data_IF_144586104632
#
_entry.id   IF_144586104632
#
_cell.length_a   1.000
_cell.length_b   1.000
_cell.length_c   1.000
_cell.angle_alpha   90.00
_cell.angle_beta   90.00
_cell.angle_gamma   90.00
#
_symmetry.space_group_name_H-M   'P 1'
#
loop_
_entity.id
_entity.type
_entity.pdbx_description
1 polymer ?
#
# COMPACT_ATOMS: atom_id res chain seq x y z
N UNK A 1 -3.39 -6.23 -12.29
CA UNK A 1 -5.10 -7.33 -11.55
C UNK A 1 -4.33 -6.97 -9.82
N UNK A 2 -5.55 -6.82 -8.86
CA UNK A 2 -5.16 -7.07 -7.38
C UNK A 2 -5.20 -8.02 -7.01
N UNK A 3 -4.94 -8.15 -5.94
CA UNK A 3 -4.49 -10.29 -5.24
C UNK A 3 -5.60 -10.54 -5.23
N UNK A 4 -7.31 -9.91 -4.69
CA UNK A 4 -8.30 -10.38 -4.25
C UNK A 4 -8.62 -10.76 -5.83
N UNK A 5 -8.30 -10.04 -6.85
CA UNK A 5 -9.07 -10.53 -8.25
C UNK A 5 -8.26 -11.87 -8.88
N UNK A 6 -7.27 -11.82 -8.44
CA UNK A 6 -5.85 -13.08 -8.43
C UNK A 6 -6.68 -14.10 -7.91
N UNK A 7 -6.84 -14.08 -6.49
CA UNK A 7 -7.48 -15.04 -5.81
C UNK A 7 -8.68 -15.60 -6.36
N UNK A 8 -9.85 -14.60 -6.40
CA UNK A 8 -11.07 -15.00 -6.92
C UNK A 8 -10.84 -15.55 -8.48
N UNK A 9 -10.25 -15.16 -9.08
CA UNK A 9 -10.11 -15.92 -10.33
C UNK A 9 -9.50 -17.23 -10.28
N UNK A 10 -8.51 -17.48 -9.36
CA UNK A 10 -7.85 -18.79 -9.44
C UNK A 10 -8.51 -19.79 -8.93
N UNK A 11 -9.47 -19.26 -8.01
CA UNK A 11 -10.62 -20.05 -7.28
C UNK A 11 -11.39 -20.42 -8.07
N UNK A 12 -12.67 -19.93 -8.71
CA UNK A 12 -13.17 -20.27 -10.33
C UNK A 12 -12.35 -21.39 -11.08
N UNK A 13 -11.30 -20.97 -11.50
CA UNK A 13 -10.23 -21.93 -12.59
C UNK A 13 -10.42 -23.38 -11.77
N UNK A 14 -10.20 -23.47 -10.46
CA UNK A 14 -10.31 -24.39 -9.55
C UNK A 14 -11.38 -25.26 -9.13
N UNK A 15 -12.89 -24.26 -9.74
CA UNK A 15 -14.03 -25.38 -9.88
C UNK A 15 -14.33 -24.79 -8.35
N UNK A 16 -13.78 -24.09 -7.42
CA UNK A 16 -14.53 -23.50 -5.76
C UNK A 16 -15.24 -22.36 -5.80
N UNK A 17 -16.57 -22.84 -5.50
CA UNK A 17 -17.67 -21.97 -5.48
C UNK A 17 -17.63 -21.68 -3.77
N UNK A 18 -17.60 -22.47 -3.35
CA UNK A 18 -17.88 -22.58 -2.05
C UNK A 18 -16.62 -22.62 -0.86
N UNK A 19 -16.54 -22.09 0.32
CA UNK A 19 -15.18 -21.85 0.87
C UNK A 19 -15.45 -21.59 2.49
N UNK A 20 -14.96 -22.26 3.23
CA UNK A 20 -15.03 -22.13 4.65
C UNK A 20 -13.86 -21.11 5.36
N UNK A 21 -14.47 -19.95 5.71
CA UNK A 21 -13.21 -18.96 6.47
C UNK A 21 -13.56 -18.62 7.88
N UNK A 22 -13.95 -19.58 8.52
CA UNK A 22 -14.26 -19.10 9.67
C UNK A 22 -13.20 -18.44 11.33
N UNK A 23 -11.69 -18.91 10.60
CA UNK A 23 -10.53 -18.07 11.26
C UNK A 23 -10.54 -17.13 10.51
N UNK A 24 -11.31 -16.33 9.08
CA UNK A 24 -10.31 -15.29 9.06
C UNK A 24 -11.32 -14.27 8.99
N UNK A 25 -10.64 -12.90 9.69
CA UNK A 25 -11.82 -11.74 9.85
C UNK A 25 -11.58 -10.62 8.30
N UNK A 26 -12.73 -10.09 7.80
CA UNK A 26 -12.54 -8.82 6.91
C UNK A 26 -11.32 -7.41 7.12
N UNK A 27 -10.39 -7.65 7.65
CA UNK A 27 -8.97 -6.94 7.86
C UNK A 27 -9.03 -5.82 7.38
N UNK A 28 -8.58 -6.40 5.88
CA UNK A 28 -8.22 -5.46 4.81
C UNK A 28 -9.28 -5.36 4.06
N UNK A 29 -8.99 -4.26 3.22
CA UNK A 29 -10.57 -3.63 2.38
C UNK A 29 -11.74 -3.53 2.89
N UNK A 30 -12.22 -4.55 4.28
CA UNK A 30 -13.00 -4.94 4.82
C UNK A 30 -13.80 -6.19 3.80
N UNK A 31 -12.53 -6.75 3.25
CA UNK A 31 -13.18 -8.01 2.34
C UNK A 31 -12.85 -9.56 2.98
N UNK A 32 -12.88 -10.22 2.76
CA UNK A 32 -12.71 -11.67 2.96
C UNK A 32 -11.66 -12.07 2.19
N UNK A 33 -11.73 -12.36 1.22
CA UNK A 33 -10.91 -12.48 -0.46
C UNK A 33 -9.66 -11.68 -0.21
N UNK A 34 -9.45 -10.59 -0.13
CA UNK A 34 -8.75 -9.86 0.34
C UNK A 34 -7.91 -10.12 1.04
N UNK A 35 -8.41 -10.05 2.22
CA UNK A 35 -7.74 -10.56 3.77
C UNK A 35 -7.09 -12.21 3.53
N UNK A 36 -7.55 -13.07 2.68
CA UNK A 36 -7.01 -14.18 2.71
C UNK A 36 -5.88 -14.16 1.57
N UNK A 37 -6.20 -13.43 0.62
CA UNK A 37 -5.05 -13.29 -0.41
C UNK A 37 -3.74 -12.78 0.17
N UNK A 38 -3.91 -11.60 0.73
CA UNK A 38 -3.18 -11.36 1.93
C UNK A 38 -1.92 -12.26 2.76
N UNK A 39 -2.77 -13.17 3.46
CA UNK A 39 -2.50 -13.82 4.42
C UNK A 39 -1.92 -15.04 3.93
N UNK A 40 -2.44 -15.58 2.93
CA UNK A 40 -1.64 -16.63 1.98
C UNK A 40 -0.72 -16.47 1.81
N UNK A 41 -0.21 -14.93 1.10
CA UNK A 41 1.55 -14.58 0.84
C UNK A 41 1.99 -14.68 1.71
N UNK A 42 1.73 -14.24 3.11
CA UNK A 42 2.15 -14.17 4.27
C UNK A 42 3.16 -14.99 5.86
N UNK A 43 1.80 -15.90 5.25
CA UNK A 43 1.56 -16.42 6.52
C UNK A 43 1.60 -18.18 5.99
N UNK A 44 1.63 -18.47 4.83
CA UNK A 44 2.22 -19.42 3.41
C UNK A 44 0.64 -20.10 4.05
N UNK A 45 -0.76 -19.84 3.62
CA UNK A 45 -1.85 -20.31 3.36
C UNK A 45 -2.13 -21.13 2.31
N UNK A 46 -2.79 -21.63 2.36
CA UNK A 46 -3.85 -22.63 1.28
C UNK A 46 -5.20 -22.86 1.38
N UNK A 47 -5.75 -23.38 0.29
CA UNK A 47 -6.87 -24.26 0.20
C UNK A 47 -6.95 -25.71 0.29
N UNK A 48 -7.55 -26.54 1.05
CA UNK A 48 -7.83 -27.59 1.08
C UNK A 48 -9.00 -28.24 0.48
N UNK A 49 -9.23 -29.46 0.31
CA UNK A 49 -10.27 -30.02 -0.13
C UNK A 49 -10.37 -30.85 1.59
N UNK A 50 -11.33 -30.86 2.03
CA UNK A 50 -12.13 -31.07 3.14
C UNK A 50 -13.54 -31.12 3.22
N UNK A 51 -14.60 -31.57 3.73
CA UNK A 51 -15.89 -31.47 4.14
C UNK A 51 -16.10 -30.96 5.15
N UNK A 52 -16.76 -30.04 5.45
CA UNK A 52 -16.95 -29.36 6.82
C UNK A 52 -18.57 -28.73 6.79
N UNK A 53 -19.12 -28.87 7.86
CA UNK A 53 -20.60 -27.90 7.52
C UNK A 53 -20.01 -26.54 8.15
N UNK A 54 -21.15 -25.73 7.68
CA UNK A 54 -21.22 -24.27 7.73
C UNK A 54 -21.91 -23.43 7.98
N UNK A 55 -22.10 -22.30 7.66
CA UNK A 55 -23.64 -21.35 7.44
C UNK A 55 -23.05 -20.18 6.07
N UNK A 56 -23.96 -19.98 5.43
CA UNK A 56 -23.37 -18.62 4.90
C UNK A 56 -22.97 -17.53 5.47
N UNK A 57 -21.95 -16.78 4.93
CA UNK A 57 -21.83 -15.46 5.67
C UNK A 57 -21.18 -14.32 4.94
N UNK A 58 -21.65 -14.75 3.44
CA UNK A 58 -21.23 -13.81 2.63
C UNK A 58 -20.94 -14.49 1.13
N UNK A 59 -20.33 -13.22 0.40
CA UNK A 59 -20.35 -14.20 -1.06
C UNK A 59 -19.57 -13.13 -1.56
N UNK A 60 -17.98 -13.01 -2.39
CA UNK A 60 -17.47 -12.04 -2.59
C UNK A 60 -16.64 -13.07 -4.06
N UNK A 61 -17.00 -11.75 -5.12
CA UNK A 61 -16.69 -12.39 -6.07
C UNK A 61 -17.26 -13.70 -6.77
N UNK A 62 -18.74 -13.90 -6.36
CA UNK A 62 -19.38 -14.88 -7.09
C UNK A 62 -18.98 -16.77 -6.14
N UNK A 63 -18.08 -16.00 -4.81
CA UNK A 63 -17.68 -17.23 -4.13
C UNK A 63 -18.30 -17.36 -2.98
N UNK A 64 -19.27 -18.35 -2.62
CA UNK A 64 -19.85 -18.00 -1.44
C UNK A 64 -19.04 -18.50 0.12
N UNK A 65 -19.21 -17.81 1.18
CA UNK A 65 -18.10 -17.87 1.76
C UNK A 65 -19.37 -18.44 3.43
N UNK A 66 -18.70 -19.42 4.04
CA UNK A 66 -19.22 -19.96 4.87
C UNK A 66 -18.55 -19.94 6.58
N UNK A 67 -18.89 -19.73 7.48
CA UNK A 67 -17.96 -19.61 9.05
C UNK A 67 -18.71 -21.12 9.55
N UNK A 68 -18.61 -21.06 10.79
CA UNK A 68 -19.18 -22.07 12.37
C UNK A 68 -20.66 -22.71 11.36
N UNK A 69 -20.94 -23.43 11.21
CA UNK A 69 -22.77 -23.72 10.99
C UNK A 69 -22.49 -25.24 11.10
N UNK A 70 -24.25 -25.79 10.65
CA UNK A 70 -24.34 -26.90 10.73
C UNK A 70 -25.32 -27.08 9.06
N UNK A 71 -25.52 -25.91 8.64
CA UNK A 71 -26.56 -25.90 7.56
C UNK A 71 -26.27 -26.43 6.02
N UNK A 72 -24.98 -26.32 5.44
CA UNK A 72 -24.33 -26.31 4.44
C UNK A 72 -22.98 -27.27 4.65
N UNK A 73 -22.61 -28.43 3.86
CA UNK A 73 -21.72 -28.98 3.42
C UNK A 73 -21.09 -28.17 2.48
N UNK A 74 -19.51 -28.00 2.97
CA UNK A 74 -18.75 -26.87 2.07
C UNK A 74 -17.49 -27.82 1.95
N UNK A 75 -16.75 -28.28 0.73
CA UNK A 75 -15.47 -28.93 0.44
C UNK A 75 -13.94 -28.21 0.78
N UNK A 76 -14.08 -27.21 1.13
CA UNK A 76 -13.18 -26.38 0.94
C UNK A 76 -12.87 -25.76 1.97
N UNK A 77 -11.66 -25.45 2.49
CA UNK A 77 -11.60 -24.83 3.72
C UNK A 77 -9.94 -24.29 3.78
N UNK A 78 -9.57 -23.03 4.36
CA UNK A 78 -8.34 -22.71 4.52
C UNK A 78 -7.31 -23.34 5.29
N UNK A 79 -5.82 -23.90 5.23
CA UNK A 79 -5.36 -24.15 5.82
C UNK A 79 -3.59 -24.13 5.87
N UNK A 80 -2.68 -24.51 6.12
CA UNK A 80 -1.51 -24.21 6.06
C UNK A 80 -0.75 -24.87 4.29
N UNK A 81 0.22 -24.37 3.68
CA UNK A 81 0.71 -24.75 2.42
C UNK A 81 0.85 -23.65 1.83
N UNK A 82 1.65 -24.16 0.37
CA UNK A 82 2.12 -22.88 -0.66
C UNK A 82 0.65 -21.92 -1.29
N UNK A 83 1.57 -21.16 -1.80
CA UNK A 83 -0.19 -19.68 -1.91
C UNK A 83 -0.66 -20.45 -3.11
N UNK A 84 -1.89 -20.40 -3.30
CA UNK A 84 -2.34 -20.85 -4.75
C UNK A 84 -2.36 -19.64 -5.97
N UNK A 85 -1.72 -18.29 -5.67
CA UNK A 85 -1.90 -17.10 -6.59
C UNK A 85 -0.25 -16.92 -6.78
N UNK A 86 0.45 -16.28 -7.80
CA UNK A 86 1.37 -15.43 -7.68
C UNK A 86 0.74 -14.19 -7.58
N UNK A 87 2.04 -13.21 -6.86
CA UNK A 87 1.48 -11.77 -6.48
C UNK A 87 1.83 -10.85 -7.55
N UNK A 88 1.31 -10.55 -7.85
CA UNK A 88 1.80 -9.05 -8.68
C UNK A 88 2.94 -7.90 -8.69
N UNK A 89 3.57 -7.47 -9.20
CA UNK A 89 5.04 -7.46 -9.18
C UNK A 89 4.75 -5.78 -9.01
N UNK A 90 3.94 -5.19 -9.98
CA UNK A 90 3.83 -3.70 -9.93
C UNK A 90 2.75 -3.42 -9.58
N UNK A 91 2.12 -2.68 -8.77
CA UNK A 91 3.09 -1.41 -8.65
C UNK A 91 3.34 -1.88 -7.83
N UNK A 92 5.10 -1.29 -7.73
CA UNK A 92 6.47 -1.52 -6.27
C UNK A 92 6.21 0.27 -6.12
N UNK A 93 6.14 -0.10 -4.45
CA UNK A 93 6.55 1.25 -3.69
C UNK A 93 7.81 1.25 -3.16
N UNK A 94 8.68 1.94 -3.36
CA UNK A 94 10.33 1.96 -2.59
C UNK A 94 9.92 3.19 -2.02
N UNK A 95 10.36 2.85 -0.76
CA UNK A 95 10.52 3.91 0.48
C UNK A 95 12.31 4.06 0.52
N UNK A 96 12.60 5.47 0.25
CA UNK A 96 13.91 5.22 0.41
C UNK A 96 14.57 6.23 1.80
N UNK A 97 14.95 5.49 3.00
CA UNK A 97 15.69 5.77 4.05
C UNK A 97 17.07 6.74 3.89
N UNK A 98 17.58 6.68 2.95
CA UNK A 98 19.10 7.80 2.85
C UNK A 98 18.97 8.77 3.61
N UNK A 99 18.24 9.82 4.02
CA UNK A 99 17.89 10.55 4.64
C UNK A 99 17.71 10.13 6.34
N UNK A 100 17.88 9.28 6.56
CA UNK A 100 17.22 8.78 7.94
C UNK A 100 18.28 9.82 9.51
N UNK A 101 19.49 9.71 9.27
CA UNK A 101 20.30 10.07 10.20
C UNK A 101 20.15 11.99 10.26
N UNK A 102 19.38 12.83 9.26
CA UNK A 102 19.73 13.81 9.15
C UNK A 102 18.06 14.10 9.92
N UNK A 103 17.17 13.06 10.21
CA UNK A 103 16.02 13.05 11.06
C UNK A 103 16.19 12.94 12.84
N UNK A 104 15.72 14.10 13.07
CA UNK A 104 15.27 13.65 14.95
C UNK A 104 14.72 12.67 15.40
N UNK A 105 14.56 12.07 16.59
CA UNK A 105 14.14 10.72 17.33
C UNK A 105 12.89 11.04 16.81
N UNK A 106 12.17 12.13 17.14
CA UNK A 106 10.52 12.71 16.60
C UNK A 106 10.02 12.29 15.36
N UNK A 107 10.75 12.88 14.58
CA UNK A 107 10.63 12.20 12.79
C UNK A 107 11.38 10.76 12.67
N UNK A 108 12.06 10.30 12.96
CA UNK A 108 12.34 8.71 12.91
C UNK A 108 10.96 8.05 13.79
N UNK A 109 10.54 7.96 14.91
CA UNK A 109 9.47 7.36 14.88
C UNK A 109 7.93 8.05 14.21
N UNK A 110 7.85 9.00 13.61
CA UNK A 110 6.47 9.57 13.15
C UNK A 110 6.73 8.48 11.93
N UNK A 111 8.38 8.80 11.32
CA UNK A 111 7.97 8.04 9.73
C UNK A 111 7.89 6.36 9.44
N UNK A 112 8.42 5.56 10.90
CA UNK A 112 8.06 4.40 11.26
C UNK A 112 6.67 3.91 11.71
N UNK A 113 5.99 4.82 12.10
CA UNK A 113 4.42 4.57 12.09
C UNK A 113 3.72 5.22 10.95
N UNK A 114 4.37 6.22 10.17
CA UNK A 114 3.91 6.07 8.52
C UNK A 114 3.94 5.24 7.75
N UNK A 115 5.07 4.32 7.96
CA UNK A 115 5.13 3.13 7.53
C UNK A 115 4.94 2.04 7.95
N UNK A 116 4.28 2.08 8.90
CA UNK A 116 3.12 1.02 9.46
C UNK A 116 2.09 0.90 8.90
N UNK A 117 1.60 2.49 8.87
CA UNK A 117 0.64 2.62 8.24
C UNK A 117 0.29 2.44 6.56
N UNK A 118 1.47 3.16 5.85
CA UNK A 118 1.86 2.41 4.43
C UNK A 118 1.42 1.17 4.30
N UNK A 119 1.73 0.17 5.01
CA UNK A 119 2.05 -1.24 4.75
C UNK A 119 0.33 -1.57 5.30
N UNK A 120 -0.50 -1.33 6.06
CA UNK A 120 -1.47 -1.63 5.99
C UNK A 120 -2.60 -0.81 5.17
N UNK A 121 -2.31 0.22 4.64
CA UNK A 121 -2.51 0.61 3.10
C UNK A 121 -2.29 -0.17 1.95
N UNK A 122 -1.01 -0.94 1.35
CA UNK A 122 -0.67 -1.82 1.06
C UNK A 122 -1.81 -2.65 0.54
N UNK A 123 -1.77 -3.59 2.05
CA UNK A 123 -2.44 -4.34 2.47
C UNK A 123 -4.41 -4.64 1.96
N UNK A 124 -5.08 -3.35 1.83
CA UNK A 124 -6.28 -2.75 1.42
C UNK A 124 -6.52 -3.08 -0.30
N UNK A 125 -5.10 -2.99 -1.38
CA UNK A 125 -5.06 -2.86 -2.56
C UNK A 125 -4.14 -4.80 -3.06
N UNK A 126 -3.41 -4.72 -2.30
CA UNK A 126 -1.88 -5.63 -2.76
C UNK A 126 -1.42 -6.31 -1.57
N UNK A 127 -0.71 -6.87 -1.42
CA UNK A 127 0.16 -7.49 -0.43
C UNK A 127 1.85 -6.75 0.09
N UNK A 128 2.17 -6.99 0.60
CA UNK A 128 3.79 -6.45 1.30
C UNK A 128 4.93 -6.75 -0.03
N UNK A 129 5.03 -7.46 -0.31
CA UNK A 129 6.12 -7.46 -1.44
C UNK A 129 6.01 -6.55 -2.90
N UNK A 130 4.81 -5.50 -2.82
CA UNK A 130 4.89 -4.52 -3.51
C UNK A 130 4.89 -3.59 -2.48
N UNK A 131 5.73 -3.69 -1.55
CA UNK A 131 6.38 -2.51 -0.65
C UNK A 131 8.18 -2.88 -0.44
N UNK A 132 8.54 -1.90 -1.20
CA UNK A 132 10.39 -2.07 -0.70
C UNK A 132 10.48 -0.90 0.30
N UNK A 133 11.85 -1.49 0.73
CA UNK A 133 12.29 -0.56 1.41
C UNK A 133 14.10 -0.50 1.57
N UNK A 134 14.47 1.00 0.59
CA UNK A 134 15.75 1.19 0.87
C UNK A 134 16.47 2.06 2.06
N UNK A 135 17.75 1.45 2.23
CA UNK A 135 18.65 2.31 2.86
C UNK A 135 18.25 2.08 4.57
N UNK A 136 17.54 1.66 4.72
CA UNK A 136 16.60 1.27 6.07
C UNK A 136 17.83 1.06 6.87
N UNK A 137 18.17 1.97 8.22
CA UNK A 137 19.21 1.30 9.24
C UNK A 137 18.41 0.50 10.21
N UNK A 138 19.20 -0.24 11.03
CA UNK A 138 18.66 -0.98 12.26
C UNK A 138 18.22 -0.54 12.76
N UNK A 139 18.40 1.19 13.27
CA UNK A 139 17.29 1.37 14.28
C UNK A 139 15.63 1.56 13.73
N UNK A 140 15.47 2.01 12.08
CA UNK A 140 14.49 1.49 11.84
C UNK A 140 13.59 0.16 12.60
N UNK A 141 14.07 -0.81 11.71
CA UNK A 141 13.94 -1.72 12.29
C UNK A 141 13.26 -2.39 13.45
N UNK A 142 14.34 -1.65 14.50
CA UNK A 142 13.90 -2.10 16.12
C UNK A 142 12.59 -1.23 16.37
N UNK A 143 12.18 0.16 15.61
CA UNK A 143 11.44 0.85 15.80
C UNK A 143 10.27 0.34 15.65
N UNK A 144 10.07 -0.35 14.06
CA UNK A 144 8.92 -1.10 13.78
C UNK A 144 8.55 -2.18 14.35
N UNK A 145 9.82 -3.13 14.98
CA UNK A 145 9.19 -4.14 15.68
C UNK A 145 8.76 -4.24 17.32
N UNK A 146 9.67 -2.63 17.63
CA UNK A 146 8.50 -2.08 18.82
C UNK A 146 7.43 -1.99 18.62
N UNK A 147 6.77 -1.01 17.21
CA UNK A 147 5.48 -0.76 17.25
C UNK A 147 4.35 -2.00 16.77
N UNK A 148 5.21 -2.96 16.37
CA UNK A 148 4.41 -4.47 15.21
C UNK A 148 4.82 -4.99 16.19
N UNK A 149 5.15 -5.28 17.61
CA UNK A 149 5.71 -6.48 17.92
C UNK A 149 4.46 -7.90 17.76
N UNK A 150 5.22 -8.98 16.92
CA UNK A 150 4.83 -10.25 16.48
C UNK A 150 3.36 -9.99 14.99
N UNK A 151 3.74 -8.96 14.63
CA UNK A 151 3.01 -8.64 13.01
C UNK A 151 4.14 -9.62 12.44
N UNK A 152 3.64 -10.46 11.47
CA UNK A 152 4.34 -11.31 10.22
C UNK A 152 3.99 -10.05 8.91
N UNK A 153 4.85 -9.88 8.22
CA UNK A 153 5.32 -8.96 6.95
C UNK A 153 6.46 -9.68 6.22
N UNK A 154 6.38 -9.26 4.51
CA UNK A 154 6.89 -9.68 4.32
C UNK A 154 7.73 -8.64 2.81
N UNK A 155 7.60 -7.37 3.29
CA UNK A 155 7.91 -6.50 2.48
C UNK A 155 9.51 -6.56 2.25
N UNK A 156 10.01 -6.26 1.02
CA UNK A 156 11.23 -6.10 0.63
C UNK A 156 12.06 -5.43 1.23
N UNK A 157 13.42 -5.58 2.18
CA UNK A 157 14.67 -5.26 2.50
C UNK A 157 15.56 -5.03 1.59
N UNK A 158 15.84 -4.10 0.82
CA UNK A 158 16.91 -3.75 0.20
C UNK A 158 17.88 -3.04 0.08
N UNK A 159 19.32 -3.83 -0.60
CA UNK A 159 20.69 -3.37 -0.30
C UNK A 159 20.94 -2.43 -1.69
N UNK A 160 19.79 -2.72 -2.15
CA UNK A 160 20.37 -1.55 -3.84
C UNK A 160 18.88 -1.32 -4.44
N UNK A 161 19.24 -0.09 -5.17
CA UNK A 161 18.12 0.23 -5.65
C UNK A 161 17.52 -0.94 -6.89
N UNK A 162 16.27 -1.11 -6.54
CA UNK A 162 15.13 -1.88 -7.61
C UNK A 162 14.33 -1.42 -8.10
N UNK A 163 14.50 -1.06 -9.09
CA UNK A 163 13.13 -0.94 -9.92
C UNK A 163 12.40 -2.32 -11.13
N UNK A 164 11.10 -1.82 -10.59
CA UNK A 164 9.98 -3.29 -11.02
C UNK A 164 9.30 -2.43 -12.18
N UNK A 165 8.97 -3.30 -13.49
CA UNK A 165 8.59 -2.81 -14.11
C UNK A 165 9.35 -1.68 -15.53
N UNK A 166 8.92 -1.03 -16.12
CA UNK A 166 9.19 -0.15 -17.47
C UNK A 166 9.37 1.40 -17.03
N UNK A 167 8.36 1.46 -16.22
CA UNK A 167 7.83 3.22 -15.89
C UNK A 167 8.31 3.88 -14.32
N UNK A 168 9.52 3.79 -14.38
CA UNK A 168 9.40 4.41 -12.55
C UNK A 168 9.41 5.98 -12.36
N UNK A 169 8.76 6.38 -11.07
CA UNK A 169 9.02 7.69 -10.68
C UNK A 169 9.21 8.00 -10.04
N UNK A 170 9.86 8.98 -9.63
CA UNK A 170 10.07 9.65 -8.08
C UNK A 170 8.65 10.87 -7.79
N UNK A 171 8.17 10.59 -6.57
CA UNK A 171 7.18 11.58 -5.77
C UNK A 171 7.45 12.20 -5.45
N UNK A 172 7.86 13.90 -6.00
CA UNK A 172 8.86 14.70 -5.28
C UNK A 172 7.58 15.80 -5.53
N UNK A 173 7.18 16.61 -4.25
CA UNK A 173 6.64 18.20 -4.32
C UNK A 173 7.08 19.19 -5.03
N UNK A 174 8.60 18.69 -5.53
CA UNK A 174 9.40 20.08 -5.85
C UNK A 174 9.36 19.54 -7.72
N UNK A 175 8.97 18.29 -7.92
CA UNK A 175 9.26 17.93 -9.39
C UNK A 175 8.47 18.98 -10.44
N UNK A 176 9.10 18.51 -11.86
CA UNK A 176 8.63 19.64 -12.97
C UNK A 176 7.88 19.03 -13.54
N UNK A 177 7.48 17.61 -13.32
CA UNK A 177 6.32 17.25 -14.16
C UNK A 177 5.05 17.21 -13.13
N UNK A 178 3.87 17.56 -13.69
CA UNK A 178 2.72 18.00 -12.75
C UNK A 178 2.16 16.47 -13.13
N UNK A 179 1.59 15.44 -11.99
CA UNK A 179 0.99 14.35 -11.67
C UNK A 179 -0.22 14.44 -12.78
N UNK A 180 -1.01 13.69 -13.52
CA UNK A 180 -2.04 13.28 -13.65
C UNK A 180 -2.58 11.73 -13.25
N UNK A 181 -4.16 11.34 -13.79
CA UNK A 181 -3.88 9.67 -13.87
C UNK A 181 -3.68 9.19 -14.81
N UNK A 182 -3.12 9.40 -16.32
CA UNK A 182 -2.35 8.74 -17.34
C UNK A 182 -1.09 8.30 -16.06
N UNK A 183 0.20 9.24 -16.07
CA UNK A 183 1.21 8.80 -15.30
C UNK A 183 1.24 7.79 -14.08
N UNK A 184 -0.02 8.00 -12.98
CA UNK A 184 0.30 7.82 -12.07
C UNK A 184 -0.44 5.88 -12.28
N UNK A 185 -1.28 5.62 -13.43
CA UNK A 185 -1.72 4.57 -13.59
C UNK A 185 -0.90 4.03 -14.35
N UNK A 186 -0.12 4.43 -15.02
CA UNK A 186 0.75 3.49 -15.94
C UNK A 186 2.60 3.28 -15.34
N UNK A 187 2.14 3.82 -14.14
CA UNK A 187 4.02 3.73 -13.29
C UNK A 187 4.24 2.56 -12.64
N UNK A 188 4.85 1.87 -13.09
CA UNK A 188 5.05 0.23 -12.64
C UNK A 188 6.21 0.37 -10.85
N UNK A 189 7.04 1.38 -10.49
CA UNK A 189 7.38 1.59 -9.51
C UNK A 189 7.31 3.27 -9.32
N UNK A 190 7.27 3.70 -8.15
CA UNK A 190 6.76 4.57 -7.39
C UNK A 190 8.07 4.89 -6.29
N UNK A 191 8.57 6.28 -6.47
CA UNK A 191 9.70 6.22 -4.93
C UNK A 191 9.36 7.20 -4.58
N UNK A 192 9.45 7.28 -3.28
CA UNK A 192 9.59 8.02 -2.02
C UNK A 192 10.09 8.21 -1.16
N UNK A 193 10.35 9.33 -0.81
CA UNK A 193 11.43 9.48 0.47
C UNK A 193 10.89 8.98 2.09
N UNK A 194 11.35 8.91 3.08
CA UNK A 194 11.09 8.15 4.04
C UNK A 194 11.24 9.63 4.86
N UNK A 195 11.52 10.45 4.30
CA UNK A 195 11.60 12.11 5.25
C UNK A 195 10.03 12.26 4.20
N UNK A 196 9.18 13.22 5.28
CA UNK A 196 7.97 14.17 4.94
C UNK A 196 8.53 15.50 5.16
N UNK A 197 8.34 15.99 4.14
CA UNK A 197 8.46 17.40 3.72
C UNK A 197 7.46 18.35 4.37
N UNK A 198 6.72 18.26 5.35
CA UNK A 198 6.40 18.82 6.25
C UNK A 198 7.52 19.85 7.34
N UNK A 199 7.29 20.95 7.06
CA UNK A 199 7.51 22.59 7.68
C UNK A 199 8.67 22.32 8.29
N UNK A 200 9.40 23.10 7.70
CA UNK A 200 10.66 24.19 8.17
C UNK A 200 11.70 23.92 8.58
N UNK A 201 12.42 22.22 8.59
CA UNK A 201 13.67 21.71 9.22
C UNK A 201 14.71 21.99 7.47
N UNK A 202 14.25 20.74 6.64
CA UNK A 202 14.97 20.12 5.45
C UNK A 202 13.98 20.71 4.49
N UNK A 203 13.92 21.40 3.69
CA UNK A 203 13.39 21.70 2.49
C UNK A 203 14.15 21.02 1.63
N UNK A 204 13.61 20.67 0.40
CA UNK A 204 13.76 19.86 -0.67
C UNK A 204 14.27 18.55 -0.42
N UNK A 205 13.91 17.74 0.74
CA UNK A 205 14.51 16.55 1.30
C UNK A 205 13.98 15.94 0.10
N UNK A 206 12.99 15.35 -0.49
CA UNK A 206 12.97 14.50 -1.84
C UNK A 206 13.57 14.95 -2.98
N UNK A 207 14.17 16.15 -3.38
CA UNK A 207 14.95 16.54 -4.13
C UNK A 207 16.46 16.22 -3.82
N UNK A 208 17.28 16.16 -2.83
CA UNK A 208 18.30 15.92 -2.78
C UNK A 208 18.00 14.64 -2.48
N UNK A 209 17.56 13.89 -2.18
CA UNK A 209 17.28 12.54 -1.62
C UNK A 209 17.07 12.10 -3.12
N UNK A 210 17.02 12.67 -4.43
CA UNK A 210 17.15 11.98 -5.89
C UNK A 210 18.39 12.12 -5.66
N UNK A 211 19.28 13.15 -5.99
CA UNK A 211 19.98 13.31 -5.60
C UNK A 211 21.43 12.88 -5.53
N UNK A 212 21.21 12.47 -3.91
CA UNK A 212 21.98 11.53 -3.27
C UNK A 212 21.92 9.83 -3.65
N UNK A 213 20.64 9.31 -3.76
CA UNK A 213 20.39 7.74 -4.60
C UNK A 213 20.19 7.81 -5.50
N UNK A 214 20.64 8.86 -6.93
CA UNK A 214 20.59 8.25 -8.29
C UNK A 214 19.12 8.86 -9.01
N UNK A 215 18.16 8.94 -8.28
CA UNK A 215 17.23 8.87 -8.80
C UNK A 215 16.41 10.60 -9.64
N UNK A 216 18.01 11.34 -10.19
CA UNK A 216 18.06 12.73 -10.83
C UNK A 216 17.35 12.34 -11.82
N UNK A 217 17.51 11.87 -12.78
CA UNK A 217 17.30 11.47 -13.93
C UNK A 217 16.14 10.66 -14.21
N UNK A 218 15.08 10.55 -12.99
CA UNK A 218 13.65 9.55 -12.92
C UNK A 218 13.01 11.04 -13.25
N UNK A 219 11.72 10.69 -13.96
CA UNK A 219 10.64 11.39 -13.94
C UNK A 219 10.50 12.00 -12.55
N UNK A 220 10.58 13.50 -12.46
CA UNK A 220 10.36 14.05 -11.11
C UNK A 220 9.20 14.23 -11.09
N UNK A 221 8.05 13.81 -10.41
CA UNK A 221 6.55 13.95 -10.32
C UNK A 221 5.63 14.42 -9.19
N UNK A 222 5.00 15.58 -9.37
CA UNK A 222 4.17 16.31 -8.01
C UNK A 222 3.17 16.17 -8.42
N UNK A 223 2.36 15.69 -6.93
CA UNK A 223 0.56 15.72 -7.36
C UNK A 223 0.48 17.17 -6.47
N UNK A 224 -0.85 17.61 -7.59
CA UNK A 224 -1.37 19.13 -6.87
C UNK A 224 -2.63 18.45 -6.85
N UNK A 225 -2.79 19.63 -6.02
CA UNK A 225 -4.95 19.62 -5.85
C UNK A 225 -5.20 21.03 -6.68
N UNK A 226 -5.53 21.42 -8.09
CA UNK A 226 -6.08 22.43 -8.59
C UNK A 226 -4.82 23.35 -9.01
N UNK A 227 -3.23 22.78 -9.34
CA UNK A 227 -2.43 23.71 -9.62
C UNK A 227 -1.36 23.91 -8.46
N UNK A 228 -1.77 23.34 -7.21
CA UNK A 228 -1.10 23.58 -5.78
C UNK A 228 -0.75 22.42 -5.10
N UNK A 229 0.10 22.63 -4.18
CA UNK A 229 0.24 21.27 -3.35
C UNK A 229 -0.30 21.48 -1.95
N UNK A 230 -0.88 22.65 -1.89
CA UNK A 230 -1.84 22.87 -1.01
C UNK A 230 -3.03 22.01 -1.04
N UNK A 231 -2.71 21.49 0.47
CA UNK A 231 -4.01 20.81 0.54
C UNK A 231 -3.79 19.14 -0.08
N UNK A 232 -2.48 19.19 -0.65
CA UNK A 232 -1.93 17.56 -0.86
C UNK A 232 -1.41 16.88 0.14
N UNK A 233 -2.05 15.70 0.57
CA UNK A 233 -1.33 15.06 1.77
C UNK A 233 -0.02 14.47 2.00
N UNK A 234 0.82 14.74 2.96
CA UNK A 234 1.96 15.08 2.78
C UNK A 234 2.80 13.92 3.20
N UNK A 235 1.22 13.01 3.91
CA UNK A 235 2.08 11.61 4.59
C UNK A 235 1.84 10.77 3.94
N UNK A 236 3.56 9.74 4.00
CA UNK A 236 3.84 8.70 3.06
C UNK A 236 2.18 7.61 2.99
N UNK A 237 2.10 7.71 3.97
CA UNK A 237 0.57 6.40 3.54
C UNK A 237 -0.17 6.98 3.01
N UNK A 238 -0.89 8.38 3.05
CA UNK A 238 -1.53 9.20 2.75
C UNK A 238 -1.03 9.25 1.25
N UNK A 239 -0.29 9.76 0.57
CA UNK A 239 0.57 9.69 -0.93
C UNK A 239 0.21 8.26 -1.48
N UNK A 240 0.71 7.07 -1.17
CA UNK A 240 0.31 5.88 -1.73
C UNK A 240 -0.80 5.31 -1.55
N UNK A 241 -1.97 5.44 -0.77
CA UNK A 241 -3.31 5.79 -1.03
C UNK A 241 -3.69 6.73 -2.32
N UNK A 242 -3.44 8.15 -1.82
CA UNK A 242 -3.64 8.21 -3.35
C UNK A 242 -3.35 7.84 -4.54
N UNK A 243 -1.90 7.11 -4.85
CA UNK A 243 -1.57 6.65 -6.05
C UNK A 243 -2.73 5.52 -6.32
N UNK A 244 -2.86 4.89 -5.40
CA UNK A 244 -3.79 3.18 -5.32
C UNK A 244 -5.20 3.49 -5.35
N UNK A 245 -5.53 4.64 -5.19
CA UNK A 245 -6.89 4.69 -5.71
C UNK A 245 -7.23 5.64 -7.18
N UNK A 246 -5.91 6.94 -7.87
CA UNK A 246 -6.19 6.53 -9.37
C UNK A 246 -5.92 5.27 -10.11
N UNK A 247 -4.91 4.42 -9.58
CA UNK A 247 -4.98 3.06 -10.42
C UNK A 247 -5.99 2.00 -10.06
N UNK A 248 -6.96 2.33 -9.03
CA UNK A 248 -8.15 1.70 -8.99
C UNK A 248 -9.20 2.50 -9.48
N UNK A 249 -9.24 3.26 -10.58
CA UNK A 249 -10.06 4.02 -11.54
C UNK A 249 -10.37 5.37 -10.93
N UNK A 250 -10.56 6.15 -10.06
CA UNK A 250 -10.53 7.11 -9.03
C UNK A 250 -9.79 8.26 -10.05
N UNK A 251 -10.46 9.50 -10.52
CA UNK A 251 -9.93 10.67 -10.69
C UNK A 251 -8.53 11.12 -9.18
N UNK A 252 -7.42 12.03 -9.82
CA UNK A 252 -6.57 12.63 -9.08
C UNK A 252 -7.27 13.23 -8.19
N UNK A 253 -8.19 14.01 -7.88
CA UNK A 253 -8.82 15.48 -7.62
C UNK A 253 -9.49 14.09 -6.42
N UNK A 254 -10.47 13.55 -6.60
CA UNK A 254 -11.20 12.64 -5.46
C UNK A 254 -10.58 11.64 -4.58
N UNK A 255 -8.93 11.17 -5.40
CA UNK A 255 -8.20 10.36 -4.33
C UNK A 255 -7.65 11.28 -3.56
N UNK A 256 -6.79 12.81 -3.87
CA UNK A 256 -6.40 13.75 -2.69
C UNK A 256 -7.53 13.75 -1.89
N UNK A 257 -8.87 14.73 -2.63
CA UNK A 257 -9.87 15.01 -1.52
C UNK A 257 -10.33 13.99 -0.26
N UNK A 258 -10.09 12.59 -0.73
CA UNK A 258 -10.77 11.30 0.11
C UNK A 258 -9.64 11.06 0.52
N UNK A 259 -7.91 11.25 0.81
CA UNK A 259 -7.31 11.07 1.33
C UNK A 259 -6.63 12.40 2.52
N UNK A 260 -7.68 13.23 2.21
CA UNK A 260 -7.06 14.53 3.34
C UNK A 260 -7.33 14.34 4.78
N UNK A 261 -6.37 14.69 5.78
CA UNK A 261 -7.02 14.75 7.08
C UNK A 261 -7.67 16.49 7.26
N UNK A 262 -8.16 16.53 8.51
CA UNK A 262 -8.90 17.39 8.60
C UNK A 262 -8.01 18.84 8.57
N UNK A 263 -6.50 18.93 9.10
CA UNK A 263 -5.94 19.42 8.64
C UNK A 263 -5.22 19.67 7.61
N UNK A 264 -5.37 19.56 6.87
CA UNK A 264 -5.10 19.11 4.94
C UNK A 264 -6.20 20.44 4.40
N UNK A 265 -7.65 19.77 4.75
CA UNK A 265 -8.73 20.31 4.38
C UNK A 265 -8.95 22.11 4.98
N UNK A 266 -7.97 21.99 6.07
CA UNK A 266 -8.31 23.56 6.58
C UNK A 266 -7.19 24.26 6.01
N UNK A 267 -5.84 24.05 5.49
CA UNK A 267 -4.60 24.51 4.91
C UNK A 267 -5.01 24.86 3.57
N UNK A 268 -5.79 24.12 2.97
CA UNK A 268 -6.53 24.45 1.97
C UNK A 268 -7.61 25.25 1.65
N UNK A 269 -8.96 25.53 2.50
CA UNK A 269 -9.33 26.62 2.76
C UNK A 269 -9.07 27.80 3.29
N UNK A 270 -8.40 27.89 3.70
CA UNK A 270 -7.40 28.97 4.40
C UNK A 270 -6.89 29.75 3.07
N UNK A 271 -6.13 28.76 2.58
CA UNK A 271 -5.27 29.58 0.72
C UNK A 271 -6.49 29.78 -0.04
N UNK A 272 -7.47 29.39 -0.30
CA UNK A 272 -8.61 29.56 -1.26
C UNK A 272 -9.16 30.99 -0.83
N UNK A 273 -9.42 30.84 0.63
CA UNK A 273 -9.72 32.53 1.09
C UNK A 273 -8.80 33.68 1.20
N UNK A 274 -7.37 33.27 0.77
CA UNK A 274 -6.57 34.67 1.28
C UNK A 274 -6.37 34.71 -0.58
N UNK A 275 -6.31 33.93 -1.52
CA UNK A 275 -6.55 34.32 -3.23
C UNK A 275 -7.53 34.62 -3.54
N UNK A 276 -9.16 34.93 -3.11
CA UNK A 276 -10.33 35.20 -3.54
C UNK A 276 -10.39 36.62 -3.12
#
# INVERSE_FOLDING_TARGET
>A
MRIKELLCKRLKELGIDRLYVDSLKRKYAKSYMQTLAVKMLIENLTIKAERIMGNKIGEECGIELYGRGEETEVNYKIDKGEPLIYPPQTPFFLIDFNLWDMMTDEERKSTTLQFILTLNVIRNYLWDGNLGVLNAPTEFFQLFEKFQKGLKYSFLALNKMEIKGDNPIVLNPYGNIIADEEILRNSDTIILGGIVDKGRRIREATTELSRISGYYDLPQVKITLRGSIIGVPDRLNSIVEIVLKVKEGYTLEDAIISSQSKADKLRRLYYEMTRG
#
